data_IF_382313822087
#
_entry.id   IF_382313822087
#
_cell.length_a   1.000
_cell.length_b   1.000
_cell.length_c   1.000
_cell.angle_alpha   90.00
_cell.angle_beta   90.00
_cell.angle_gamma   90.00
#
_symmetry.space_group_name_H-M   'P 1'
#
loop_
_entity.id
_entity.type
_entity.pdbx_description
1 polymer ?
#
# COMPACT_ATOMS: atom_id res chain seq x y z
N UNK A 1 -45.86 17.38 -46.08
CA UNK A 1 -46.91 16.46 -46.86
C UNK A 1 -45.67 15.31 -47.07
N UNK A 2 -45.65 14.06 -46.65
CA UNK A 2 -45.18 13.33 -47.07
C UNK A 2 -47.02 12.12 -47.30
N UNK A 3 -46.57 11.89 -48.56
CA UNK A 3 -48.08 11.05 -49.22
C UNK A 3 -47.33 10.00 -50.51
N UNK A 4 -48.00 8.90 -50.63
CA UNK A 4 -47.68 7.32 -51.04
C UNK A 4 -46.12 7.16 -51.29
N UNK A 5 -46.55 5.27 -50.27
CA UNK A 5 -47.28 4.58 -50.46
C UNK A 5 -47.59 3.29 -49.64
N UNK A 6 -48.28 3.90 -48.47
CA UNK A 6 -48.80 1.85 -47.68
C UNK A 6 -49.69 1.67 -48.65
N UNK A 7 -48.97 0.05 -49.12
CA UNK A 7 -49.81 -0.59 -49.94
C UNK A 7 -48.89 -1.70 -50.56
N UNK A 8 -48.82 -2.27 -49.44
CA UNK A 8 -48.34 -3.68 -48.98
C UNK A 8 -48.09 -4.35 -47.80
N UNK A 9 -49.31 -4.31 -46.90
CA UNK A 9 -49.37 -5.11 -46.09
C UNK A 9 -50.88 -5.74 -46.01
N UNK A 10 -50.21 -6.63 -46.50
CA UNK A 10 -51.27 -8.11 -46.54
C UNK A 10 -50.94 -8.32 -48.47
N UNK A 11 -49.98 -9.42 -48.12
CA UNK A 11 -50.21 -10.63 -48.85
C UNK A 11 -49.44 -11.92 -48.21
N UNK A 12 -49.79 -12.22 -47.27
CA UNK A 12 -49.67 -13.20 -46.46
C UNK A 12 -50.85 -14.33 -46.57
N UNK A 13 -50.78 -15.13 -47.78
CA UNK A 13 -51.56 -16.37 -48.17
C UNK A 13 -50.96 -16.83 -49.21
N UNK A 14 -50.73 -18.32 -49.52
CA UNK A 14 -50.91 -19.12 -50.60
C UNK A 14 -49.87 -19.08 -51.66
N UNK A 15 -48.59 -19.42 -51.51
CA UNK A 15 -48.16 -20.32 -52.21
C UNK A 15 -46.65 -21.09 -51.17
N UNK A 16 -47.26 -22.21 -50.45
CA UNK A 16 -46.56 -22.99 -49.47
C UNK A 16 -46.86 -24.07 -50.70
N UNK A 17 -45.67 -24.22 -51.24
CA UNK A 17 -45.78 -25.73 -52.62
C UNK A 17 -44.46 -25.60 -53.55
N UNK A 18 -43.15 -26.09 -53.12
CA UNK A 18 -42.62 -27.13 -53.04
C UNK A 18 -41.61 -27.06 -52.16
N UNK A 19 -41.54 -27.48 -50.71
CA UNK A 19 -39.92 -27.64 -50.21
C UNK A 19 -39.37 -28.76 -51.06
N UNK A 20 -38.28 -28.67 -51.43
CA UNK A 20 -37.79 -29.99 -51.76
C UNK A 20 -36.24 -29.57 -51.82
N UNK A 21 -35.86 -28.23 -50.77
CA UNK A 21 -34.11 -27.81 -50.87
C UNK A 21 -33.64 -29.19 -49.54
N UNK A 22 -32.70 -30.15 -49.81
CA UNK A 22 -32.27 -30.87 -48.61
C UNK A 22 -31.57 -30.19 -47.65
N UNK A 23 -31.70 -29.82 -46.28
CA UNK A 23 -30.88 -29.49 -45.51
C UNK A 23 -29.41 -30.10 -45.34
N UNK A 24 -28.39 -29.71 -45.21
CA UNK A 24 -27.46 -29.96 -45.19
C UNK A 24 -27.26 -31.25 -44.48
N UNK A 25 -27.79 -31.65 -43.56
CA UNK A 25 -27.97 -33.17 -42.99
C UNK A 25 -28.41 -34.00 -43.84
N UNK A 26 -28.95 -33.92 -44.98
CA UNK A 26 -29.30 -35.14 -46.05
C UNK A 26 -28.47 -35.14 -46.83
N UNK A 27 -27.46 -34.56 -46.95
CA UNK A 27 -26.36 -34.52 -48.04
C UNK A 27 -25.15 -35.54 -47.46
N UNK A 28 -25.27 -35.85 -46.43
CA UNK A 28 -24.43 -36.91 -45.61
C UNK A 28 -24.08 -37.77 -45.92
N UNK A 29 -25.63 -38.22 -46.67
CA UNK A 29 -25.79 -40.28 -46.77
C UNK A 29 -25.87 -40.44 -47.84
N UNK A 30 -25.31 -39.79 -49.05
CA UNK A 30 -25.17 -40.27 -50.26
C UNK A 30 -23.74 -40.76 -50.61
N UNK A 31 -23.17 -41.06 -49.71
CA UNK A 31 -21.51 -41.38 -49.83
C UNK A 31 -21.73 -43.31 -49.98
N UNK A 32 -22.41 -43.65 -49.88
CA UNK A 32 -22.30 -45.21 -50.12
C UNK A 32 -23.28 -45.75 -51.69
N UNK A 33 -22.68 -45.45 -52.75
CA UNK A 33 -22.74 -46.24 -54.01
C UNK A 33 -21.80 -45.78 -55.13
N UNK A 34 -20.81 -46.14 -55.38
CA UNK A 34 -19.64 -46.22 -56.22
C UNK A 34 -20.48 -46.75 -57.33
N UNK A 35 -19.44 -45.53 -58.47
CA UNK A 35 -19.55 -45.77 -59.78
C UNK A 35 -19.08 -44.83 -60.35
N UNK A 36 -17.81 -45.18 -61.74
CA UNK A 36 -16.80 -44.61 -61.88
C UNK A 36 -17.20 -43.42 -62.98
N UNK A 37 -18.57 -43.09 -63.15
CA UNK A 37 -18.99 -42.12 -63.96
C UNK A 37 -19.41 -40.70 -63.19
N UNK A 38 -19.53 -41.32 -61.68
CA UNK A 38 -20.57 -40.42 -61.24
C UNK A 38 -19.36 -39.81 -60.50
N UNK A 39 -18.21 -40.07 -60.85
CA UNK A 39 -16.74 -39.16 -60.07
C UNK A 39 -16.64 -37.41 -60.91
N UNK A 40 -16.83 -37.37 -62.56
CA UNK A 40 -17.24 -36.41 -63.30
C UNK A 40 -18.48 -35.74 -63.05
N UNK A 41 -19.43 -36.41 -63.13
CA UNK A 41 -20.22 -35.21 -62.52
C UNK A 41 -20.52 -34.95 -61.15
N UNK A 42 -19.69 -35.29 -60.58
CA UNK A 42 -19.32 -34.90 -59.09
C UNK A 42 -18.53 -34.20 -59.16
N UNK A 43 -17.32 -34.16 -59.71
CA UNK A 43 -16.18 -32.78 -60.14
C UNK A 43 -17.07 -31.62 -60.86
N UNK A 44 -17.72 -32.04 -61.71
CA UNK A 44 -18.69 -30.62 -62.44
C UNK A 44 -19.18 -29.94 -61.16
N UNK A 45 -19.91 -30.88 -60.29
CA UNK A 45 -21.19 -30.25 -59.36
C UNK A 45 -20.26 -29.44 -58.46
N UNK A 46 -19.09 -30.30 -57.78
CA UNK A 46 -18.11 -29.38 -56.71
C UNK A 46 -17.87 -27.65 -57.45
N UNK A 47 -17.53 -28.09 -58.90
CA UNK A 47 -16.86 -27.03 -59.72
C UNK A 47 -17.98 -26.01 -59.60
N UNK A 48 -19.71 -26.20 -59.75
CA UNK A 48 -20.72 -25.37 -59.94
C UNK A 48 -20.76 -24.37 -58.27
N UNK A 49 -20.46 -25.87 -57.45
CA UNK A 49 -20.45 -25.85 -55.61
C UNK A 49 -19.38 -24.31 -55.25
N UNK A 50 -18.11 -24.66 -55.90
CA UNK A 50 -17.23 -23.71 -55.61
C UNK A 50 -17.86 -22.57 -56.18
N UNK A 51 -18.17 -22.69 -57.20
CA UNK A 51 -18.26 -21.15 -58.47
C UNK A 51 -19.21 -20.39 -57.65
N UNK A 52 -20.72 -21.63 -56.98
CA UNK A 52 -21.60 -20.76 -56.07
C UNK A 52 -21.38 -19.71 -54.94
N UNK A 53 -20.55 -20.56 -54.08
CA UNK A 53 -19.70 -20.22 -52.83
C UNK A 53 -18.93 -19.14 -53.17
N UNK A 54 -18.16 -19.22 -54.20
CA UNK A 54 -17.46 -17.41 -55.00
C UNK A 54 -18.35 -16.56 -55.02
N UNK A 55 -19.57 -16.63 -55.99
CA UNK A 55 -20.49 -15.47 -56.11
C UNK A 55 -21.05 -15.27 -54.85
N UNK A 56 -21.02 -15.88 -53.98
CA UNK A 56 -22.07 -15.67 -52.77
C UNK A 56 -20.86 -14.62 -51.73
N UNK A 57 -19.69 -15.36 -51.99
CA UNK A 57 -18.57 -14.39 -51.34
C UNK A 57 -17.98 -13.05 -52.02
N UNK A 58 -18.45 -13.12 -53.16
CA UNK A 58 -18.39 -12.09 -54.09
C UNK A 58 -19.06 -10.59 -53.47
N UNK A 59 -20.37 -11.52 -53.39
CA UNK A 59 -21.95 -10.50 -53.13
C UNK A 59 -21.34 -9.92 -51.56
N UNK A 60 -21.13 -11.02 -50.75
CA UNK A 60 -20.73 -10.63 -49.11
C UNK A 60 -19.61 -9.91 -49.48
N UNK A 61 -18.84 -9.70 -50.22
CA UNK A 61 -17.89 -8.67 -50.49
C UNK A 61 -18.16 -7.32 -51.03
N UNK A 62 -19.67 -7.85 -51.79
CA UNK A 62 -19.91 -6.52 -52.65
C UNK A 62 -21.29 -5.39 -51.94
N UNK A 63 -21.38 -6.51 -50.57
CA UNK A 63 -22.14 -6.01 -49.65
C UNK A 63 -21.65 -5.65 -48.56
N UNK A 64 -20.23 -6.07 -48.17
CA UNK A 64 -19.82 -5.63 -47.03
C UNK A 64 -19.00 -4.13 -47.71
N UNK A 65 -19.88 -2.87 -47.04
CA UNK A 65 -20.02 -1.69 -47.35
C UNK A 65 -18.75 -1.04 -48.02
N UNK A 66 -19.05 -1.10 -49.50
CA UNK A 66 -17.90 -0.34 -50.36
C UNK A 66 -16.56 0.34 -49.75
N UNK A 67 -15.76 0.14 -50.30
CA UNK A 67 -14.35 1.38 -49.62
C UNK A 67 -14.64 3.20 -50.27
N UNK A 68 -16.04 3.22 -50.63
CA UNK A 68 -16.55 4.75 -50.25
C UNK A 68 -16.24 4.85 -48.80
N UNK A 69 -17.11 4.15 -48.05
CA UNK A 69 -17.08 4.73 -46.34
C UNK A 69 -15.56 4.73 -46.00
N UNK A 70 -14.29 4.60 -46.42
CA UNK A 70 -13.43 4.17 -45.63
C UNK A 70 -12.96 5.85 -46.13
N UNK A 71 -13.42 6.75 -46.70
CA UNK A 71 -13.19 8.11 -46.86
C UNK A 71 -14.82 9.27 -46.07
N UNK A 72 -15.34 8.24 -45.24
CA UNK A 72 -16.11 9.37 -44.17
C UNK A 72 -15.20 9.85 -43.46
N UNK A 73 -15.31 10.95 -43.61
CA UNK A 73 -14.52 12.00 -42.74
C UNK A 73 -14.67 11.73 -41.63
N UNK A 74 -13.18 11.28 -40.55
CA UNK A 74 -13.41 11.05 -39.28
C UNK A 74 -14.73 11.65 -38.26
N UNK A 75 -15.92 11.14 -38.43
CA UNK A 75 -16.73 12.39 -37.41
C UNK A 75 -16.02 12.79 -36.82
N UNK A 76 -16.22 14.30 -37.13
CA UNK A 76 -15.32 15.21 -35.94
C UNK A 76 -15.53 15.13 -35.09
N UNK A 77 -14.65 15.44 -34.19
CA UNK A 77 -15.06 15.90 -32.82
C UNK A 77 -16.19 16.59 -32.30
N UNK A 78 -16.20 17.96 -32.78
CA UNK A 78 -17.59 18.87 -33.00
C UNK A 78 -19.04 17.72 -33.21
N UNK A 79 -18.88 17.14 -34.63
CA UNK A 79 -20.00 16.43 -34.05
C UNK A 79 -20.27 15.52 -33.67
N UNK A 80 -19.51 14.83 -32.55
CA UNK A 80 -19.63 14.05 -31.57
C UNK A 80 -20.18 15.21 -30.24
N UNK A 81 -19.68 15.97 -30.25
CA UNK A 81 -20.22 17.65 -28.77
C UNK A 81 -21.63 17.58 -29.88
N UNK A 82 -22.19 18.00 -30.68
CA UNK A 82 -23.13 18.20 -31.52
C UNK A 82 -24.38 17.24 -30.67
N UNK A 83 -23.62 15.99 -31.11
CA UNK A 83 -24.88 14.53 -30.56
C UNK A 83 -25.31 14.76 -29.23
N UNK A 84 -23.85 14.71 -28.46
CA UNK A 84 -24.36 14.88 -26.78
C UNK A 84 -25.33 16.09 -26.42
N UNK A 85 -24.59 17.54 -27.34
CA UNK A 85 -26.17 18.32 -26.98
C UNK A 85 -27.32 18.13 -27.37
N UNK A 86 -27.41 17.97 -28.01
CA UNK A 86 -29.13 17.07 -28.76
C UNK A 86 -29.49 15.51 -27.91
N UNK A 87 -28.58 14.99 -27.19
CA UNK A 87 -29.31 14.43 -26.50
C UNK A 87 -28.99 12.67 -26.69
N UNK A 88 -28.64 12.54 -27.56
CA UNK A 88 -28.19 11.54 -28.61
C UNK A 88 -27.16 10.14 -27.46
N UNK A 89 -27.67 9.49 -27.60
CA UNK A 89 -26.47 8.29 -26.48
C UNK A 89 -25.22 7.93 -27.07
N UNK A 90 -24.41 7.22 -26.31
CA UNK A 90 -23.38 6.97 -26.58
C UNK A 90 -23.18 6.04 -28.06
N UNK A 91 -24.09 5.39 -27.86
CA UNK A 91 -24.61 3.85 -28.84
C UNK A 91 -25.37 4.78 -30.35
N UNK A 92 -26.05 5.65 -30.01
CA UNK A 92 -25.95 6.38 -31.86
C UNK A 92 -24.58 7.38 -32.14
N UNK A 93 -23.36 7.39 -31.03
CA UNK A 93 -22.50 8.17 -32.04
C UNK A 93 -21.35 7.16 -32.53
N UNK A 94 -21.44 6.07 -31.51
CA UNK A 94 -21.01 4.63 -32.40
C UNK A 94 -21.40 4.15 -33.71
N UNK A 95 -22.83 3.97 -33.60
CA UNK A 95 -23.75 3.55 -35.09
C UNK A 95 -22.78 4.92 -36.00
N UNK A 96 -22.96 6.08 -36.06
CA UNK A 96 -22.36 7.41 -36.74
C UNK A 96 -20.79 7.30 -37.17
N UNK A 97 -19.80 6.60 -36.38
CA UNK A 97 -18.50 6.58 -36.48
C UNK A 97 -17.69 7.30 -36.08
N UNK A 98 -17.98 7.75 -34.99
CA UNK A 98 -17.35 8.49 -33.75
C UNK A 98 -16.25 7.51 -33.29
N UNK A 99 -15.02 7.88 -33.38
CA UNK A 99 -13.75 6.98 -32.46
C UNK A 99 -14.17 7.26 -31.30
N UNK A 100 -13.91 6.69 -30.41
CA UNK A 100 -14.02 6.61 -29.06
C UNK A 100 -12.94 7.85 -28.44
N UNK A 101 -12.49 8.43 -29.27
CA UNK A 101 -11.47 9.68 -28.05
C UNK A 101 -12.31 10.61 -28.77
N UNK A 102 -13.29 10.56 -29.51
CA UNK A 102 -14.25 11.70 -30.24
C UNK A 102 -15.12 11.66 -29.07
N UNK A 103 -15.64 10.46 -28.53
CA UNK A 103 -16.99 10.08 -28.20
C UNK A 103 -16.39 10.98 -26.28
N UNK A 104 -15.12 10.58 -26.41
CA UNK A 104 -14.46 11.22 -24.79
C UNK A 104 -14.45 12.73 -24.88
N UNK A 105 -14.12 13.57 -25.90
CA UNK A 105 -13.78 14.82 -25.88
C UNK A 105 -15.58 15.53 -26.31
N UNK A 106 -16.24 15.16 -26.86
CA UNK A 106 -17.81 14.45 -27.14
C UNK A 106 -18.49 15.24 -25.90
N UNK A 107 -17.71 14.68 -24.42
CA UNK A 107 -18.53 14.50 -23.23
C UNK A 107 -19.18 13.23 -22.83
N UNK A 108 -19.42 12.08 -23.37
CA UNK A 108 -19.87 11.16 -23.01
C UNK A 108 -18.51 10.60 -21.90
N UNK A 109 -19.36 9.93 -20.43
CA UNK A 109 -18.71 10.00 -19.78
C UNK A 109 -18.61 8.10 -19.98
N UNK A 110 -17.59 7.96 -18.97
CA UNK A 110 -17.03 6.69 -19.30
C UNK A 110 -17.78 5.26 -18.52
N UNK A 111 -19.02 5.94 -17.99
CA UNK A 111 -20.10 5.12 -17.52
C UNK A 111 -21.18 4.63 -19.18
N UNK A 112 -21.03 5.49 -20.13
CA UNK A 112 -21.75 5.25 -20.91
C UNK A 112 -20.98 4.61 -22.26
N UNK A 113 -20.00 4.79 -22.07
CA UNK A 113 -19.30 3.67 -23.09
C UNK A 113 -19.00 2.34 -22.46
N UNK A 114 -19.10 2.04 -21.34
CA UNK A 114 -19.62 0.92 -20.52
C UNK A 114 -20.64 0.25 -21.10
N UNK A 115 -21.44 0.90 -21.07
CA UNK A 115 -22.75 0.39 -21.25
C UNK A 115 -22.88 0.06 -22.97
N UNK A 116 -22.36 0.64 -23.24
CA UNK A 116 -22.25 0.59 -25.58
C UNK A 116 -21.18 -0.21 -25.68
N UNK A 117 -20.54 -1.09 -24.88
CA UNK A 117 -19.90 -2.11 -24.68
C UNK A 117 -18.02 -2.17 -24.98
N UNK A 118 -17.93 -0.91 -24.91
CA UNK A 118 -16.52 -0.72 -24.98
C UNK A 118 -15.44 -1.31 -24.06
N UNK A 119 -14.40 -1.80 -24.60
CA UNK A 119 -13.53 -2.51 -23.45
C UNK A 119 -12.70 -1.25 -22.91
N UNK A 120 -12.18 -1.93 -21.52
CA UNK A 120 -11.66 -0.83 -20.53
C UNK A 120 -9.76 -0.61 -21.44
N UNK A 121 -9.37 -1.62 -22.50
CA UNK A 121 -7.99 -1.30 -22.78
C UNK A 121 -8.71 -0.53 -24.14
N UNK A 122 -9.89 0.01 -24.45
CA UNK A 122 -10.04 0.81 -25.78
C UNK A 122 -10.35 2.31 -24.88
N UNK A 123 -10.86 2.06 -23.77
CA UNK A 123 -10.52 3.55 -22.96
C UNK A 123 -9.53 3.89 -22.75
N UNK A 124 -8.86 3.03 -22.70
CA UNK A 124 -7.15 3.34 -22.08
C UNK A 124 -6.83 3.91 -23.17
N UNK A 125 -6.40 3.27 -24.60
CA UNK A 125 -6.10 4.15 -25.71
C UNK A 125 -6.85 4.94 -25.87
N UNK A 126 -8.19 5.36 -25.28
CA UNK A 126 -8.47 7.05 -25.96
C UNK A 126 -8.55 7.84 -24.82
N UNK A 127 -7.67 7.53 -23.84
CA UNK A 127 -7.24 8.46 -22.55
C UNK A 127 -8.34 8.28 -21.38
N UNK A 128 -9.54 7.58 -21.33
CA UNK A 128 -10.54 7.83 -20.19
C UNK A 128 -9.56 7.51 -19.12
N UNK A 129 -9.99 8.32 -18.06
CA UNK A 129 -9.37 8.51 -16.56
C UNK A 129 -10.30 8.66 -15.46
N UNK A 130 -11.01 9.94 -15.73
CA UNK A 130 -12.65 10.09 -14.86
C UNK A 130 -13.31 9.31 -15.42
N UNK A 131 -14.11 9.29 -14.41
CA UNK A 131 -15.57 8.35 -13.93
C UNK A 131 -15.22 6.97 -14.31
N UNK A 132 -13.86 6.47 -14.12
CA UNK A 132 -13.92 5.12 -14.57
C UNK A 132 -14.78 4.17 -13.47
N UNK A 133 -14.22 4.60 -12.08
CA UNK A 133 -15.05 4.64 -10.61
C UNK A 133 -16.40 4.61 -10.49
N UNK A 134 -17.25 5.21 -11.28
CA UNK A 134 -18.52 5.60 -11.96
C UNK A 134 -19.23 4.44 -12.39
N UNK A 135 -18.36 4.25 -13.24
CA UNK A 135 -18.35 3.33 -13.95
C UNK A 135 -18.70 1.60 -13.86
N UNK A 136 -18.07 1.89 -12.84
CA UNK A 136 -17.99 0.92 -11.66
C UNK A 136 -16.71 -0.46 -12.07
N UNK A 137 -15.87 0.71 -12.77
CA UNK A 137 -14.51 -0.46 -12.71
C UNK A 137 -13.41 -0.85 -11.33
N UNK A 138 -12.87 -1.68 -11.33
CA UNK A 138 -11.91 -1.21 -10.33
C UNK A 138 -10.73 -1.38 -10.19
N UNK A 139 -9.60 -1.07 -9.08
CA UNK A 139 -8.05 -1.01 -9.46
C UNK A 139 -7.40 -1.97 -9.63
N UNK A 140 -8.02 -3.15 -9.60
CA UNK A 140 -7.28 -4.44 -10.18
C UNK A 140 -7.66 -4.62 -12.14
N UNK A 141 -8.73 -3.94 -12.48
CA UNK A 141 -9.31 -4.35 -13.90
C UNK A 141 -7.80 -3.17 -14.28
N UNK A 142 -7.82 -1.98 -13.85
CA UNK A 142 -7.05 -1.03 -13.97
C UNK A 142 -5.76 -1.33 -14.28
N UNK A 143 -5.19 -1.92 -13.32
CA UNK A 143 -3.94 -2.46 -13.22
C UNK A 143 -3.74 -2.89 -14.17
N UNK A 144 -4.48 -4.71 -14.82
CA UNK A 144 -4.07 -5.50 -15.48
C UNK A 144 -4.41 -4.75 -17.27
N UNK A 145 -5.28 -3.76 -17.07
CA UNK A 145 -4.79 -3.09 -18.38
C UNK A 145 -3.48 -1.76 -18.91
N UNK A 146 -2.87 -2.18 -17.54
CA UNK A 146 -1.75 -1.16 -18.05
C UNK A 146 -1.82 0.47 -17.15
N UNK A 147 -2.74 0.65 -16.53
CA UNK A 147 -2.61 2.07 -16.29
C UNK A 147 -1.89 2.62 -15.48
N UNK A 148 -1.31 3.44 -15.38
CA UNK A 148 -0.29 4.28 -14.39
C UNK A 148 -1.05 4.94 -13.45
N UNK A 149 -0.11 4.55 -12.30
CA UNK A 149 -1.17 5.27 -10.86
C UNK A 149 -1.62 6.56 -10.91
N UNK A 150 -0.75 7.42 -11.70
CA UNK A 150 -1.35 8.88 -11.62
C UNK A 150 -2.39 9.29 -12.20
N UNK A 151 -2.98 8.45 -13.11
CA UNK A 151 -4.31 8.35 -14.14
C UNK A 151 -5.64 7.65 -13.02
N UNK A 152 -5.03 6.53 -12.14
CA UNK A 152 -5.77 6.21 -11.20
C UNK A 152 -6.27 6.91 -10.32
N UNK A 153 -5.68 7.69 -9.64
CA UNK A 153 -5.55 9.15 -8.88
C UNK A 153 -6.43 9.99 -9.01
N UNK A 154 -6.48 10.49 -10.35
CA UNK A 154 -7.69 10.75 -11.46
C UNK A 154 -8.89 10.27 -11.31
N UNK A 155 -8.96 9.08 -11.72
CA UNK A 155 -10.04 8.55 -11.66
C UNK A 155 -10.80 8.05 -10.32
N UNK A 156 -10.05 8.67 -9.26
CA UNK A 156 -10.44 8.43 -7.56
C UNK A 156 -10.35 6.99 -7.04
N UNK A 157 -9.57 6.54 -7.85
CA UNK A 157 -9.44 5.61 -6.95
C UNK A 157 -8.35 5.31 -5.75
N UNK A 158 -8.68 5.08 -4.06
CA UNK A 158 -7.89 4.70 -2.96
C UNK A 158 -7.92 3.67 -2.33
N UNK A 159 -8.82 2.99 -2.53
CA UNK A 159 -9.23 1.70 -1.95
C UNK A 159 -8.43 0.46 -2.93
N UNK A 160 -8.23 -0.69 -2.51
CA UNK A 160 -7.94 -1.46 -3.19
C UNK A 160 -6.43 -1.40 -4.50
N UNK A 161 -5.94 -0.24 -4.03
CA UNK A 161 -4.50 -0.24 -4.54
C UNK A 161 -3.40 -1.05 -4.72
N UNK A 162 -3.17 -1.12 -3.22
CA UNK A 162 -3.00 -2.38 -2.83
C UNK A 162 -2.76 -3.84 -3.21
N UNK A 163 -4.11 -4.64 -3.12
CA UNK A 163 -4.87 -5.65 -3.88
C UNK A 163 -4.88 -5.63 -5.19
N UNK A 164 -4.96 -4.95 -5.69
CA UNK A 164 -4.46 -4.28 -7.38
C UNK A 164 -3.13 -4.68 -7.47
N UNK A 165 -2.45 -4.57 -7.07
CA UNK A 165 -0.71 -4.72 -7.35
C UNK A 165 0.44 -3.54 -7.09
N UNK A 166 -0.35 -2.47 -6.98
CA UNK A 166 0.52 -1.18 -7.45
C UNK A 166 1.64 -1.02 -6.51
N UNK A 167 2.70 -0.92 -6.27
CA UNK A 167 3.88 -0.21 -5.91
C UNK A 167 3.48 0.86 -5.52
N UNK A 168 4.26 1.10 -4.01
CA UNK A 168 4.09 2.04 -2.85
C UNK A 168 4.61 3.20 -3.33
N UNK A 169 5.74 2.94 -3.89
CA UNK A 169 6.60 3.63 -4.88
C UNK A 169 6.39 4.73 -5.48
N UNK A 170 5.47 4.38 -6.50
CA UNK A 170 4.45 4.74 -7.62
C UNK A 170 3.55 5.52 -7.43
N UNK A 171 2.72 5.05 -6.02
CA UNK A 171 1.80 5.52 -5.35
C UNK A 171 1.93 6.87 -4.56
N UNK A 172 3.26 6.51 -4.11
CA UNK A 172 4.19 7.67 -3.37
C UNK A 172 3.85 9.34 -4.66
N UNK A 173 4.83 8.55 -5.42
CA UNK A 173 5.47 9.66 -7.13
C UNK A 173 3.80 9.94 -7.34
N UNK A 174 2.91 9.54 -7.42
CA UNK A 174 1.54 10.31 -8.00
C UNK A 174 0.83 11.44 -7.07
N UNK A 175 1.34 11.32 -6.17
CA UNK A 175 1.34 12.11 -4.75
C UNK A 175 0.10 11.80 -4.31
N UNK A 176 -0.44 10.68 -3.81
CA UNK A 176 -0.83 10.24 -3.06
C UNK A 176 -1.32 10.96 -1.65
N UNK A 177 -2.20 11.40 -0.83
CA UNK A 177 -1.60 11.43 0.88
C UNK A 177 -1.48 10.49 1.03
N UNK A 178 -0.48 10.41 2.50
CA UNK A 178 -0.31 9.18 3.83
C UNK A 178 -2.10 8.88 4.05
N UNK A 179 -2.92 9.41 4.07
CA UNK A 179 -4.19 8.73 4.80
C UNK A 179 -4.78 8.47 3.36
N UNK A 180 -4.71 8.33 2.59
CA UNK A 180 -5.27 7.86 1.02
C UNK A 180 -3.90 6.56 1.06
N UNK A 181 -3.24 6.80 1.24
CA UNK A 181 -2.06 5.32 1.40
C UNK A 181 -2.57 4.30 2.55
N UNK A 182 -2.98 4.92 3.27
CA UNK A 182 -3.51 3.65 4.65
C UNK A 182 -5.39 3.56 4.39
N UNK A 183 -5.57 3.98 3.88
CA UNK A 183 -6.81 3.88 3.45
C UNK A 183 -7.04 2.26 2.07
N UNK A 184 -5.87 2.63 1.36
CA UNK A 184 -5.67 1.74 0.28
C UNK A 184 -5.10 0.43 0.72
N UNK A 185 -5.13 0.30 1.92
CA UNK A 185 -4.36 -0.93 2.92
C UNK A 185 -3.45 -1.11 3.04
N UNK A 186 -1.95 -0.16 2.32
CA UNK A 186 -0.87 -0.36 2.74
C UNK A 186 -0.22 -0.10 4.10
N UNK A 187 0.61 -1.47 4.77
CA UNK A 187 1.15 -1.64 6.04
C UNK A 187 2.10 -0.84 6.49
N UNK A 188 2.61 -0.38 7.47
CA UNK A 188 3.77 0.02 7.84
C UNK A 188 4.72 -0.40 7.50
N UNK A 189 5.06 -1.99 7.17
CA UNK A 189 6.31 -2.03 6.70
C UNK A 189 6.15 -1.68 5.09
N UNK A 190 5.81 -1.98 4.59
CA UNK A 190 6.06 -1.55 3.12
C UNK A 190 5.96 0.35 2.88
N UNK A 191 5.72 0.90 3.83
CA UNK A 191 5.92 2.40 3.86
C UNK A 191 7.27 2.32 4.16
N UNK A 192 8.00 1.85 5.34
CA UNK A 192 9.20 2.07 5.36
C UNK A 192 9.94 1.38 4.61
N UNK A 193 9.77 0.31 3.83
CA UNK A 193 10.42 0.14 2.59
C UNK A 193 10.52 0.74 1.11
N UNK A 194 9.14 1.63 1.09
CA UNK A 194 9.59 2.71 0.32
C UNK A 194 10.03 3.97 0.76
N UNK A 195 10.53 3.86 1.80
CA UNK A 195 11.39 5.17 1.89
C UNK A 195 10.27 6.24 2.73
N UNK A 196 9.59 6.03 3.56
CA UNK A 196 8.68 6.90 3.93
C UNK A 196 9.50 6.90 5.88
N UNK A 197 9.48 8.28 6.11
CA UNK A 197 9.80 8.74 7.35
C UNK A 197 8.86 8.31 8.95
N UNK A 198 9.67 8.19 9.93
CA UNK A 198 8.38 7.65 11.13
C UNK A 198 7.86 8.89 11.06
N UNK A 199 7.95 9.70 10.85
CA UNK A 199 7.34 11.38 11.24
C UNK A 199 5.96 10.89 10.44
N UNK A 200 6.05 10.97 8.80
CA UNK A 200 4.84 10.57 8.05
C UNK A 200 3.90 9.29 8.60
N UNK A 201 4.89 8.37 8.80
CA UNK A 201 4.09 7.36 9.17
C UNK A 201 3.09 7.38 11.20
N UNK A 202 3.83 8.06 11.95
CA UNK A 202 3.03 8.35 12.90
C UNK A 202 2.33 9.48 12.73
N UNK A 203 2.06 10.77 11.70
CA UNK A 203 1.27 11.60 11.55
C UNK A 203 -0.43 11.18 11.09
N UNK A 204 0.19 9.81 10.09
CA UNK A 204 -1.12 9.09 9.70
C UNK A 204 -2.04 8.50 10.90
N UNK A 205 -1.21 8.35 11.79
CA UNK A 205 -2.13 7.61 13.33
C UNK A 205 -1.61 6.35 13.09
N UNK A 206 -0.63 5.42 12.80
CA UNK A 206 -0.63 4.16 13.10
C UNK A 206 -0.10 3.85 14.03
N UNK A 207 -0.53 3.13 14.84
CA UNK A 207 -0.41 2.37 16.02
C UNK A 207 1.27 1.79 16.77
N UNK A 208 1.74 1.81 17.90
CA UNK A 208 2.95 1.90 18.05
C UNK A 208 3.46 0.53 18.21
N UNK A 209 2.74 -0.41 18.30
CA UNK A 209 2.72 -2.00 17.74
C UNK A 209 3.01 -2.55 16.44
N UNK A 210 2.52 -1.27 14.99
CA UNK A 210 2.44 -1.64 14.07
C UNK A 210 3.90 -1.09 13.60
N UNK A 211 4.38 0.04 14.09
CA UNK A 211 5.59 0.98 13.99
C UNK A 211 6.47 -0.06 14.11
N UNK A 212 6.47 -0.68 15.10
CA UNK A 212 7.69 -1.51 15.81
C UNK A 212 7.84 -2.85 15.14
N UNK A 213 6.90 -3.47 14.65
CA UNK A 213 6.85 -4.78 13.72
C UNK A 213 7.11 -4.15 12.02
N UNK A 214 6.74 -2.84 11.86
CA UNK A 214 7.87 -2.29 10.29
C UNK A 214 9.56 -2.39 11.02
N UNK A 215 9.60 -2.47 12.16
CA UNK A 215 10.79 -2.21 12.60
C UNK A 215 11.62 -0.82 12.67
N UNK A 216 10.58 0.25 12.62
CA UNK A 216 11.53 1.75 12.74
C UNK A 216 11.97 1.58 14.18
N UNK A 217 13.73 1.97 14.29
CA UNK A 217 13.33 1.84 15.62
C UNK A 217 13.70 3.40 16.17
N UNK A 218 13.62 3.47 17.17
CA UNK A 218 13.85 4.83 18.28
C UNK A 218 15.22 5.62 17.70
N UNK A 219 16.14 5.17 17.32
CA UNK A 219 17.30 5.90 16.67
C UNK A 219 16.73 6.80 15.48
N UNK A 220 16.25 6.02 14.48
CA UNK A 220 15.35 6.89 13.35
C UNK A 220 14.11 7.91 13.95
N UNK A 221 13.21 7.46 15.10
CA UNK A 221 12.80 8.13 15.71
C UNK A 221 13.68 9.91 16.29
N UNK A 222 15.01 9.56 16.53
CA UNK A 222 15.50 10.62 17.67
C UNK A 222 16.15 11.63 16.03
N UNK A 223 16.52 10.77 15.10
CA UNK A 223 16.71 11.18 13.58
C UNK A 223 15.33 12.85 13.57
N UNK A 224 14.25 12.04 13.50
CA UNK A 224 12.98 12.66 13.38
C UNK A 224 12.43 14.02 13.92
N UNK A 225 12.25 13.02 15.51
CA UNK A 225 11.82 14.33 16.78
C UNK A 225 12.76 14.51 17.64
N UNK A 226 12.04 15.43 18.31
CA UNK A 226 12.58 15.62 19.66
C UNK A 226 12.77 14.87 20.64
N UNK A 227 12.91 14.59 22.06
CA UNK A 227 12.94 13.46 23.27
C UNK A 227 11.16 14.26 23.58
N UNK A 228 11.07 14.91 24.10
CA UNK A 228 9.33 15.41 23.67
C UNK A 228 8.07 14.97 22.88
N UNK A 229 8.98 14.89 21.97
CA UNK A 229 7.63 14.60 20.39
C UNK A 229 7.28 13.14 20.50
N UNK A 230 8.81 12.31 20.73
CA UNK A 230 8.81 10.98 20.85
C UNK A 230 8.32 10.38 21.80
N UNK A 231 7.67 10.77 23.14
CA UNK A 231 6.95 10.90 24.11
C UNK A 231 5.99 10.86 23.90
N UNK A 232 5.14 12.29 23.30
CA UNK A 232 4.12 12.28 23.60
C UNK A 232 3.03 12.00 22.51
N UNK A 233 4.18 11.59 21.01
CA UNK A 233 3.44 10.73 20.19
C UNK A 233 3.29 8.88 20.47
N UNK A 234 4.45 8.85 21.03
CA UNK A 234 4.33 7.34 20.65
C UNK A 234 4.66 6.51 21.78
N UNK A 235 4.60 7.78 23.29
CA UNK A 235 4.49 7.14 24.58
C UNK A 235 6.11 6.33 24.73
N UNK A 236 6.97 6.78 24.13
CA UNK A 236 8.19 5.55 25.15
C UNK A 236 7.87 5.98 26.35
N UNK A 237 9.21 5.15 26.50
CA UNK A 237 9.58 4.92 28.51
C UNK A 237 11.11 5.65 28.17
N UNK A 238 11.57 6.27 29.20
CA UNK A 238 12.82 6.65 29.52
C UNK A 238 14.10 5.60 29.34
N UNK A 239 13.70 4.18 29.67
CA UNK A 239 14.69 3.05 29.00
C UNK A 239 15.08 3.06 27.60
N UNK A 240 13.62 3.15 26.14
CA UNK A 240 13.69 3.11 25.30
C UNK A 240 14.84 4.81 24.42
N UNK A 241 14.19 6.12 25.26
CA UNK A 241 14.81 6.72 25.04
C UNK A 241 16.32 6.85 25.19
N UNK A 242 16.95 6.27 26.07
CA UNK A 242 18.41 5.89 26.41
C UNK A 242 18.97 4.92 25.63
N UNK A 243 18.31 3.96 25.13
CA UNK A 243 18.60 3.31 23.69
C UNK A 243 19.03 3.84 22.66
N UNK A 244 17.75 5.03 22.81
CA UNK A 244 17.82 5.28 21.55
C UNK A 244 18.76 6.62 21.46
N UNK A 245 19.34 6.77 22.11
CA UNK A 245 20.82 7.87 22.58
C UNK A 245 20.20 9.24 22.66
N UNK A 246 19.27 9.61 23.01
CA UNK A 246 18.65 10.80 23.46
C UNK A 246 19.59 11.12 24.83
N UNK A 247 20.13 12.44 25.27
CA UNK A 247 21.02 12.48 26.51
C UNK A 247 19.71 12.95 27.63
N UNK A 248 20.08 12.97 29.18
CA UNK A 248 19.51 13.71 30.32
C UNK A 248 19.04 14.60 30.02
N UNK A 249 19.50 15.70 29.56
CA UNK A 249 18.95 16.76 29.39
C UNK A 249 17.67 17.13 29.03
N UNK A 250 18.09 16.26 27.65
CA UNK A 250 16.65 16.06 26.32
C UNK A 250 15.43 15.64 26.95
N UNK A 251 15.98 14.32 27.87
CA UNK A 251 14.80 13.62 28.97
C UNK A 251 13.71 14.40 29.98
N UNK A 252 14.92 14.58 30.68
CA UNK A 252 14.53 16.20 31.68
C UNK A 252 13.72 16.84 31.13
N UNK A 253 13.86 17.51 29.92
CA UNK A 253 12.81 18.40 29.06
C UNK A 253 11.73 17.77 28.77
N UNK A 254 11.94 16.30 28.27
CA UNK A 254 10.59 15.86 27.85
C UNK A 254 9.89 15.16 29.29
N UNK A 255 10.49 15.75 30.36
CA UNK A 255 9.38 15.60 31.52
C UNK A 255 9.35 14.36 32.24
N UNK A 256 10.31 13.56 31.72
CA UNK A 256 10.65 11.87 32.54
C UNK A 256 10.61 12.10 33.94
N UNK A 257 9.69 11.48 34.79
CA UNK A 257 10.20 11.69 36.34
C UNK A 257 11.59 10.68 36.52
N UNK A 258 12.06 11.21 37.47
CA UNK A 258 13.29 11.30 38.34
C UNK A 258 13.17 9.44 38.42
N UNK A 259 11.63 9.06 38.81
CA UNK A 259 11.75 7.08 38.97
C UNK A 259 11.69 6.74 37.49
N UNK A 260 11.36 7.37 36.40
CA UNK A 260 11.42 6.62 35.11
C UNK A 260 13.13 6.33 34.61
N UNK A 261 14.07 8.08 34.88
CA UNK A 261 15.12 8.01 34.75
C UNK A 261 15.79 7.02 35.52
N UNK A 262 15.49 6.42 36.56
CA UNK A 262 16.57 5.51 37.27
C UNK A 262 16.13 4.11 36.70
N UNK A 263 14.96 4.14 36.62
CA UNK A 263 14.63 2.38 36.41
C UNK A 263 15.31 1.97 34.63
N UNK A 264 15.20 3.45 33.90
CA UNK A 264 16.26 3.13 32.51
C UNK A 264 17.53 3.29 33.33
N UNK A 265 18.16 3.28 34.14
CA UNK A 265 19.21 2.83 34.63
C UNK A 265 20.56 4.24 34.72
N UNK A 266 20.15 5.50 34.86
CA UNK A 266 21.04 6.49 35.11
C UNK A 266 21.70 6.68 36.15
N UNK A 267 23.23 6.57 35.97
CA UNK A 267 23.60 7.08 37.13
C UNK A 267 23.46 8.22 37.71
N UNK A 268 23.84 8.24 39.16
CA UNK A 268 23.93 9.74 39.78
C UNK A 268 25.00 10.76 39.58
N UNK A 269 25.81 10.43 39.06
CA UNK A 269 26.73 11.73 37.81
C UNK A 269 26.20 11.85 36.98
N UNK A 270 25.04 11.20 35.64
CA UNK A 270 25.02 11.31 34.45
C UNK A 270 23.62 12.38 35.05
N UNK A 271 22.89 12.12 36.35
CA UNK A 271 22.02 12.88 36.67
C UNK A 271 22.21 14.51 37.35
N UNK A 272 23.48 14.33 37.63
CA UNK A 272 24.43 15.56 38.08
C UNK A 272 24.57 16.44 36.65
N UNK A 273 25.18 15.62 35.91
CA UNK A 273 25.65 16.56 34.66
C UNK A 273 24.45 16.71 33.51
N UNK A 274 23.31 16.65 34.05
CA UNK A 274 21.85 16.74 33.28
C UNK A 274 21.27 17.75 33.98
N UNK A 275 22.07 18.11 35.30
CA UNK A 275 21.47 19.62 35.95
C UNK A 275 20.34 19.39 36.96
N UNK A 276 20.38 18.12 37.21
CA UNK A 276 18.99 17.56 38.51
C UNK A 276 19.79 18.42 39.93
N UNK A 277 19.15 19.21 40.51
CA UNK A 277 19.35 19.15 41.99
C UNK A 277 19.33 18.30 42.92
N UNK A 278 20.42 18.48 44.10
CA UNK A 278 19.86 17.65 45.37
C UNK A 278 18.94 17.19 45.85
N UNK A 279 17.70 18.61 45.79
CA UNK A 279 16.24 18.47 46.20
C UNK A 279 15.47 17.96 45.41
N UNK A 280 15.62 17.64 43.78
CA UNK A 280 14.88 17.13 43.08
C UNK A 280 15.33 15.43 43.51
N UNK A 281 16.54 15.74 43.29
CA UNK A 281 16.85 13.62 43.58
C UNK A 281 16.18 13.11 44.87
N UNK A 282 16.10 14.02 46.49
CA UNK A 282 15.83 13.81 47.07
C UNK A 282 14.22 13.44 47.53
N UNK A 283 13.56 14.37 46.55
CA UNK A 283 12.14 14.65 47.00
C UNK A 283 11.68 13.62 45.99
N UNK A 284 11.93 13.05 45.14
CA UNK A 284 11.92 11.76 44.09
C UNK A 284 11.85 11.14 44.69
N UNK A 285 12.69 11.16 46.05
CA UNK A 285 13.07 9.43 46.29
C UNK A 285 13.98 8.50 45.56
N UNK A 286 14.68 9.12 44.79
CA UNK A 286 15.33 8.69 43.69
C UNK A 286 16.90 7.89 44.27
N UNK A 287 17.54 8.56 45.53
CA UNK A 287 18.26 7.72 46.07
C UNK A 287 17.72 6.89 47.24
N UNK A 288 16.38 6.50 47.40
CA UNK A 288 15.59 5.50 48.12
C UNK A 288 15.84 4.77 47.54
N UNK A 289 15.23 4.39 45.86
CA UNK A 289 14.72 3.84 44.85
C UNK A 289 16.07 3.10 44.61
N UNK A 290 17.70 3.70 44.32
CA UNK A 290 18.87 3.53 44.16
C UNK A 290 18.95 2.45 45.50
N UNK A 291 18.52 2.84 46.43
CA UNK A 291 18.76 1.89 48.01
C UNK A 291 18.35 0.52 47.64
N UNK A 292 17.10 0.28 47.48
CA UNK A 292 16.20 -0.79 47.70
C UNK A 292 15.80 -1.69 46.40
N UNK A 293 16.17 -1.70 45.57
CA UNK A 293 16.22 -2.80 44.09
C UNK A 293 17.63 -2.72 43.35
N UNK A 294 18.20 -2.40 43.23
CA UNK A 294 19.60 -2.45 41.93
C UNK A 294 20.70 -3.39 42.80
N UNK A 295 21.36 -4.56 41.92
CA UNK A 295 22.23 -4.98 42.27
C UNK A 295 23.16 -4.02 42.05
N UNK A 296 24.33 -3.62 42.55
CA UNK A 296 25.59 -2.93 42.40
C UNK A 296 25.97 -3.46 41.29
N UNK A 297 26.09 -2.56 40.15
CA UNK A 297 27.15 -2.52 38.77
C UNK A 297 28.52 -2.10 39.01
N UNK A 298 28.84 -2.16 37.86
CA UNK A 298 30.85 -1.80 37.85
C UNK A 298 30.35 -0.27 37.52
N UNK A 299 31.75 0.28 39.04
CA UNK A 299 31.56 1.59 39.12
C UNK A 299 31.05 2.32 39.97
N UNK A 300 30.29 1.41 40.52
CA UNK A 300 29.40 1.88 42.12
C UNK A 300 30.38 1.69 43.22
N UNK A 301 29.95 2.72 44.14
CA UNK A 301 31.17 2.68 45.45
C UNK A 301 30.13 1.53 46.32
N UNK A 302 30.33 0.79 47.22
CA UNK A 302 29.80 -0.06 48.08
C UNK A 302 31.11 -0.29 49.42
N UNK A 303 29.99 -1.11 50.50
CA UNK A 303 30.41 -1.13 51.64
C UNK A 303 30.48 -2.33 51.92
N UNK A 304 31.84 -2.94 52.33
CA UNK A 304 32.13 -4.55 52.38
C UNK A 304 31.94 -4.79 53.91
N UNK A 305 30.46 -5.53 54.11
CA UNK A 305 30.11 -6.01 55.84
C UNK A 305 31.36 -6.66 56.02
N UNK A 306 32.00 -6.65 57.06
CA UNK A 306 32.21 -7.76 57.82
C UNK A 306 31.65 -7.89 59.20
N UNK A 307 31.74 -9.30 59.56
CA UNK A 307 30.79 -9.86 60.75
C UNK A 307 30.95 -8.79 62.02
N UNK A 308 31.82 -7.82 62.12
CA UNK A 308 31.95 -6.62 63.42
C UNK A 308 31.45 -5.47 62.95
N UNK A 309 30.69 -5.08 61.75
CA UNK A 309 30.02 -3.75 61.62
C UNK A 309 31.32 -2.69 60.94
N UNK A 310 32.28 -3.03 61.30
CA UNK A 310 33.17 -2.24 60.21
C UNK A 310 33.32 -2.16 59.37
N UNK A 311 32.77 -1.84 58.33
CA UNK A 311 33.15 -2.07 56.51
C UNK A 311 34.09 -1.01 55.88
N UNK A 312 34.63 -1.81 55.29
CA UNK A 312 35.49 -0.78 54.03
C UNK A 312 34.91 -0.35 52.86
N UNK A 313 35.10 0.95 52.64
CA UNK A 313 35.05 1.09 51.23
C UNK A 313 35.14 0.76 49.82
N UNK A 314 34.88 0.28 48.77
CA UNK A 314 35.36 -0.21 47.74
C UNK A 314 34.63 0.26 46.43
N UNK A 315 35.01 -0.10 45.42
CA UNK A 315 34.54 -0.03 44.57
C UNK A 315 34.24 -1.04 43.51
N UNK A 316 32.86 -1.53 42.66
CA UNK A 316 32.77 -2.47 42.20
C UNK A 316 33.69 -2.00 40.52
N UNK A 317 34.81 -2.88 40.55
CA UNK A 317 35.51 -3.23 39.13
C UNK A 317 34.81 -4.35 37.84
N UNK A 318 34.37 -5.47 38.67
CA UNK A 318 34.00 -6.43 37.79
C UNK A 318 32.63 -7.04 38.57
N UNK A 319 31.12 -6.96 37.87
CA UNK A 319 30.15 -7.96 37.97
C UNK A 319 30.05 -9.05 37.39
N UNK A 320 29.73 -9.99 37.88
CA UNK A 320 29.56 -11.00 37.37
C UNK A 320 27.95 -11.85 37.44
N UNK A 321 27.22 -11.85 36.80
CA UNK A 321 25.75 -11.86 37.06
C UNK A 321 25.37 -13.55 37.14
N UNK A 322 26.43 -14.83 37.05
CA UNK A 322 26.17 -15.98 36.97
C UNK A 322 26.48 -16.40 38.52
N UNK A 323 26.84 -16.15 39.40
CA UNK A 323 27.55 -16.77 40.31
C UNK A 323 27.52 -15.91 41.24
N UNK A 324 26.98 -14.78 41.78
CA UNK A 324 27.32 -14.03 43.03
C UNK A 324 28.33 -13.46 43.68
N UNK A 325 29.85 -13.45 42.65
CA UNK A 325 30.32 -12.57 43.19
C UNK A 325 30.82 -11.23 42.33
N UNK A 326 31.04 -9.80 43.39
CA UNK A 326 31.81 -8.36 42.95
C UNK A 326 33.30 -8.55 43.01
N UNK A 327 33.82 -8.35 41.90
CA UNK A 327 35.33 -7.75 42.17
C UNK A 327 35.51 -6.77 42.95
N UNK A 328 36.01 -5.75 44.02
CA UNK A 328 35.94 -4.90 44.45
C UNK A 328 37.48 -4.17 44.61
N UNK A 329 37.87 -2.91 44.22
CA UNK A 329 38.78 -1.83 44.48
C UNK A 329 38.91 -0.91 45.24
N UNK A 330 39.73 -1.03 46.60
CA UNK A 330 40.02 0.32 47.23
C UNK A 330 39.10 -0.41 48.54
N UNK A 331 39.70 0.64 50.05
CA UNK A 331 39.67 0.47 50.99
C UNK A 331 40.19 -0.56 51.33
N UNK A 332 41.33 -1.01 51.31
CA UNK A 332 42.07 -2.35 51.67
C UNK A 332 42.28 -3.76 51.20
N UNK A 333 41.12 -3.56 50.06
CA UNK A 333 40.91 -4.74 49.48
C UNK A 333 41.54 -4.60 47.95
N UNK A 334 41.99 -5.64 47.91
CA UNK A 334 42.78 -5.44 46.04
C UNK A 334 42.23 -6.30 45.45
N UNK A 335 40.88 -6.39 44.60
CA UNK A 335 40.87 -7.79 43.71
C UNK A 335 40.49 -8.40 44.36
N UNK A 336 40.30 -8.85 45.56
CA UNK A 336 39.55 -9.96 45.84
C UNK A 336 37.91 -10.18 45.54
N UNK A 337 37.06 -10.85 45.34
CA UNK A 337 36.16 -11.51 45.19
C UNK A 337 35.14 -11.51 46.25
N UNK A 338 33.50 -10.61 46.11
CA UNK A 338 32.71 -10.55 47.37
C UNK A 338 31.72 -11.11 47.33
N UNK A 339 31.21 -12.42 47.99
CA UNK A 339 29.50 -11.96 47.78
C UNK A 339 28.45 -11.30 47.97
N UNK A 340 27.36 -11.54 47.13
CA UNK A 340 26.38 -10.38 47.01
C UNK A 340 26.20 -9.60 48.69
N UNK A 341 25.89 -10.95 49.48
CA UNK A 341 25.05 -10.83 50.78
C UNK A 341 26.49 -9.95 51.72
N UNK A 342 27.65 -9.91 51.66
CA UNK A 342 28.94 -8.98 52.04
C UNK A 342 28.91 -7.68 51.36
N UNK A 343 28.04 -7.45 50.40
CA UNK A 343 28.37 -6.20 49.59
C UNK A 343 27.04 -5.23 49.84
N UNK A 344 26.77 -4.10 50.67
CA UNK A 344 26.04 -3.16 50.89
C UNK A 344 26.43 -2.03 50.36
N UNK A 345 25.44 -1.32 49.61
CA UNK A 345 25.08 -0.05 48.90
C UNK A 345 25.64 1.02 50.49
N UNK A 346 26.25 2.22 49.68
CA UNK A 346 26.50 3.01 50.84
C UNK A 346 25.35 3.99 51.01
N UNK A 347 24.99 4.75 52.45
CA UNK A 347 24.05 5.70 52.25
C UNK A 347 24.01 5.96 51.84
N UNK A 348 22.47 6.95 51.53
CA UNK A 348 22.03 8.13 50.24
C UNK A 348 23.45 9.60 50.93
N UNK A 349 23.29 9.82 51.74
CA UNK A 349 24.72 10.40 52.09
C UNK A 349 26.29 10.52 52.09
N UNK A 350 26.82 9.57 51.43
CA UNK A 350 27.95 8.87 51.03
C UNK A 350 27.78 9.10 49.49
N UNK A 351 26.47 8.53 48.86
CA UNK A 351 26.52 8.09 47.22
C UNK A 351 26.43 9.99 46.49
N UNK A 352 25.91 10.69 47.50
CA UNK A 352 25.60 12.21 46.90
C UNK A 352 26.86 12.71 46.94
N UNK A 353 27.84 11.92 47.82
CA UNK A 353 29.09 12.96 47.83
C UNK A 353 29.82 12.57 47.25
N UNK A 354 29.84 11.36 46.72
CA UNK A 354 31.01 10.34 45.46
C UNK A 354 30.92 11.25 44.77
N UNK A 355 29.34 11.23 44.12
CA UNK A 355 28.72 12.16 42.64
C UNK A 355 28.64 13.16 42.58
N UNK A 356 30.05 13.95 44.01
CA UNK A 356 30.31 15.34 44.32
C UNK A 356 29.36 16.60 44.31
N UNK A 357 27.66 15.92 44.69
CA UNK A 357 26.77 17.06 45.20
C UNK A 357 26.76 17.46 46.52
#
# INVERSE_FOLDING_TARGET
MCSSSAMFVLAVAAAAAADDRPTARQLAVGIEAGLGVAVQTRLVWLEDAVQALRNELAELRSEQPSAACAQRPEVAVDDCIAMKATGDSCAVAKRAGCGLVAIRKGGYSATEARSVGYTLAEMEKAGYVEGLKAAGYTALEMFQVGYPVAEVKVAGFVEGLQQAGYELLDVRAAGYSLEEVRAAGYSCTEMKAAGFALQEVVAVGFSRSEIEQAGYTLQDAKAAYSCIEAKEAMGYSCKEAKEAGYTLVEIKAAGYTLEEVSDAGYTLTEVKEAGYTLEEIRAAGYAALWARGRRPTVGDRVRIVRGDGQGSEATVVQDYRDSEPYKLSGGGSSGSWYKESAVQRLPLHEGLKAAGF
#
